data_IF_653403430619
#
_entry.id   IF_653403430619
#
_cell.length_a   1.000
_cell.length_b   1.000
_cell.length_c   1.000
_cell.angle_alpha   90.00
_cell.angle_beta   90.00
_cell.angle_gamma   90.00
#
_symmetry.space_group_name_H-M   'P 1'
#
loop_
_entity.id
_entity.type
_entity.pdbx_description
1 polymer ?
#
# COMPACT_ATOMS: atom_id res chain seq x y z
N UNK A 1 8.61 10.93 -2.41
CA UNK A 1 7.79 10.52 -2.57
C UNK A 1 8.02 10.48 -3.79
N UNK A 2 7.41 9.03 -4.16
CA UNK A 2 6.97 8.45 -5.69
C UNK A 2 5.28 8.58 -6.30
N UNK A 3 5.36 8.67 -7.48
CA UNK A 3 3.83 8.84 -7.55
C UNK A 3 3.53 8.47 -8.92
N UNK A 4 2.79 7.42 -9.17
CA UNK A 4 2.34 6.82 -10.38
C UNK A 4 0.64 7.05 -10.80
N UNK A 5 0.58 8.15 -10.06
CA UNK A 5 -1.04 8.67 -10.31
C UNK A 5 -1.02 8.95 -11.84
N UNK A 6 -0.52 8.96 -12.80
CA UNK A 6 -0.86 9.23 -14.08
C UNK A 6 -0.62 7.60 -15.30
N UNK A 7 -0.42 6.64 -13.89
CA UNK A 7 -0.23 5.14 -14.68
C UNK A 7 -1.79 4.60 -15.21
N UNK A 8 -1.76 4.07 -16.41
CA UNK A 8 -2.60 3.51 -17.10
C UNK A 8 -3.58 2.49 -16.64
N UNK A 9 -2.61 2.19 -15.85
CA UNK A 9 -2.77 0.42 -14.77
C UNK A 9 -2.80 0.71 -13.72
N UNK A 10 -3.06 -0.65 -12.91
CA UNK A 10 -2.67 -1.16 -11.67
C UNK A 10 -1.39 -0.82 -11.33
N UNK A 11 -0.41 -0.53 -10.49
CA UNK A 11 0.69 -0.99 -9.54
C UNK A 11 0.77 -2.01 -8.36
N UNK A 12 1.79 -2.70 -8.23
CA UNK A 12 2.04 -3.73 -7.31
C UNK A 12 3.24 -3.03 -6.98
N UNK A 13 3.72 -2.48 -5.76
CA UNK A 13 4.49 -2.11 -5.00
C UNK A 13 5.01 -3.02 -3.72
N UNK A 14 6.69 -3.03 -3.70
CA UNK A 14 7.40 -3.41 -2.37
C UNK A 14 7.84 -2.56 -1.79
N UNK A 15 7.72 -2.15 -0.24
CA UNK A 15 9.01 -0.97 -0.10
C UNK A 15 9.34 -1.87 1.46
N UNK A 16 10.40 -1.56 1.71
CA UNK A 16 11.33 -2.19 2.79
C UNK A 16 12.36 -1.54 3.03
N UNK A 17 13.21 -2.07 4.20
CA UNK A 17 14.45 -1.57 4.23
C UNK A 17 15.21 -1.97 3.51
N UNK A 18 16.37 -1.03 3.03
CA UNK A 18 17.20 -1.74 1.85
C UNK A 18 16.83 -1.61 0.73
N UNK A 19 15.46 -1.45 0.29
CA UNK A 19 14.74 -2.14 -0.97
C UNK A 19 13.98 -3.39 -1.01
N UNK A 20 12.55 -2.39 -1.55
CA UNK A 20 11.82 -4.12 -1.79
C UNK A 20 11.99 -5.07 -3.29
N UNK A 21 11.41 -5.71 -3.33
CA UNK A 21 11.08 -6.51 -4.52
C UNK A 21 11.05 -5.30 -5.69
N UNK A 22 11.33 -5.70 -6.98
CA UNK A 22 11.11 -4.40 -8.40
C UNK A 22 9.33 -4.92 -8.33
N UNK A 23 8.41 -3.85 -8.80
CA UNK A 23 7.05 -3.45 -8.79
C UNK A 23 6.53 -3.95 -10.03
N UNK A 24 5.53 -4.05 -9.71
CA UNK A 24 4.76 -4.97 -11.37
C UNK A 24 3.63 -4.11 -11.47
N UNK A 25 3.52 -3.90 -12.46
CA UNK A 25 2.26 -3.20 -13.28
C UNK A 25 2.31 -2.07 -14.20
N UNK A 26 1.64 -1.58 -14.70
CA UNK A 26 1.78 -0.05 -14.76
C UNK A 26 3.26 0.76 -15.04
N UNK A 27 3.13 1.74 -14.31
CA UNK A 27 4.64 2.19 -14.17
C UNK A 27 5.73 2.16 -13.25
N UNK A 28 5.20 1.48 -12.35
CA UNK A 28 6.06 0.45 -11.22
C UNK A 28 6.71 -0.49 -11.92
N UNK A 29 6.54 -1.34 -13.41
CA UNK A 29 7.00 -2.58 -13.46
C UNK A 29 8.44 -2.25 -13.41
N UNK A 30 9.05 -2.96 -12.62
CA UNK A 30 10.59 -3.05 -12.39
C UNK A 30 11.43 -2.04 -11.68
N UNK A 31 10.10 -1.15 -10.71
CA UNK A 31 10.96 0.09 -10.20
C UNK A 31 11.40 -0.75 -8.53
N UNK A 32 12.76 -0.38 -8.19
CA UNK A 32 12.82 -0.86 -6.33
C UNK A 32 13.03 0.47 -6.13
N UNK A 33 12.06 0.66 -5.05
CA UNK A 33 11.78 1.72 -4.51
C UNK A 33 12.64 1.49 -2.87
N UNK A 34 13.68 2.55 -2.65
CA UNK A 34 14.59 2.73 -1.31
C UNK A 34 14.35 4.39 -1.27
N UNK A 35 14.49 4.56 -0.04
CA UNK A 35 14.49 5.64 0.89
C UNK A 35 13.31 6.86 0.32
N UNK A 36 11.81 6.12 0.76
CA UNK A 36 11.38 6.69 0.32
C UNK A 36 9.78 6.78 1.25
N UNK A 37 9.33 8.41 1.67
CA UNK A 37 8.49 8.68 2.42
C UNK A 37 7.01 8.76 2.27
N UNK A 38 6.74 8.78 0.79
CA UNK A 38 5.10 8.53 0.38
C UNK A 38 5.33 8.23 -0.97
N UNK A 39 4.71 7.21 -1.09
CA UNK A 39 3.88 6.46 -2.47
C UNK A 39 1.98 7.12 -3.23
N UNK A 40 2.03 7.46 -4.25
CA UNK A 40 0.95 7.63 -4.69
C UNK A 40 0.37 6.68 -5.41
N UNK A 41 -0.46 5.87 -5.40
CA UNK A 41 -1.05 5.33 -6.09
C UNK A 41 -1.78 6.01 -7.85
N UNK A 42 -2.93 4.87 -7.99
CA UNK A 42 -3.55 5.21 -9.29
C UNK A 42 -5.18 5.52 -9.18
N UNK A 43 -5.37 5.35 -10.49
CA UNK A 43 -7.11 5.18 -10.09
C UNK A 43 -7.56 3.90 -10.41
N UNK A 44 -6.57 3.27 -10.13
CA UNK A 44 -6.93 1.30 -9.94
C UNK A 44 -6.87 0.45 -8.50
N UNK A 45 -7.23 -0.72 -9.06
CA UNK A 45 -7.11 -1.69 -8.10
C UNK A 45 -5.36 -1.73 -7.76
N UNK A 46 -4.82 -0.98 -6.89
CA UNK A 46 -3.44 -1.17 -6.30
C UNK A 46 -3.11 -1.84 -5.14
N UNK A 47 -1.90 -2.49 -5.18
CA UNK A 47 -1.29 -3.46 -4.02
C UNK A 47 -0.17 -2.62 -3.80
N UNK A 48 -0.20 -2.14 -2.12
CA UNK A 48 1.07 -1.91 -1.32
C UNK A 48 1.21 -3.09 -0.23
N UNK A 49 2.94 -3.57 -0.61
CA UNK A 49 3.61 -4.43 0.35
C UNK A 49 4.26 -3.49 1.41
N UNK A 50 4.31 -3.22 2.62
CA UNK A 50 4.89 -2.29 3.56
C UNK A 50 5.64 -3.02 4.57
N UNK A 51 6.89 -2.78 4.73
CA UNK A 51 7.44 -3.55 5.97
C UNK A 51 8.33 -1.91 6.78
N UNK A 52 7.98 -0.72 6.40
CA UNK A 52 8.46 0.42 7.29
C UNK A 52 7.11 1.18 7.39
N UNK A 53 7.40 1.47 8.88
CA UNK A 53 6.60 1.99 9.75
C UNK A 53 6.41 4.04 9.41
N UNK A 54 7.00 4.17 8.44
CA UNK A 54 7.68 6.16 8.21
C UNK A 54 7.00 6.33 6.62
N UNK A 55 6.55 5.92 6.33
CA UNK A 55 6.10 5.32 4.45
C UNK A 55 4.52 5.74 5.08
N UNK A 56 4.35 7.13 3.95
CA UNK A 56 2.67 7.33 3.61
C UNK A 56 2.30 6.71 2.24
N UNK A 57 1.05 5.82 2.49
CA UNK A 57 0.38 5.40 1.30
C UNK A 57 -0.78 6.27 0.85
N UNK A 58 -0.59 6.45 -0.45
CA UNK A 58 -1.79 7.27 -0.95
C UNK A 58 -2.76 6.50 -2.21
N UNK A 59 -3.96 5.90 -1.91
CA UNK A 59 -3.62 4.45 -2.82
C UNK A 59 -4.37 4.85 -4.24
N UNK A 60 -5.48 6.09 -3.92
CA UNK A 60 -5.98 7.01 -4.92
C UNK A 60 -7.67 6.33 -5.19
N UNK A 61 -7.68 5.63 -6.15
CA UNK A 61 -9.10 5.69 -6.63
C UNK A 61 -9.19 3.77 -6.87
N UNK A 62 -9.93 3.18 -6.97
CA UNK A 62 -9.95 1.80 -6.75
C UNK A 62 -9.88 1.02 -5.58
N UNK A 63 -10.26 -0.36 -5.94
CA UNK A 63 -10.55 -0.88 -4.76
C UNK A 63 -8.82 -1.31 -4.43
N UNK A 64 -7.69 -0.74 -3.26
CA UNK A 64 -7.15 -1.21 -3.02
C UNK A 64 -6.71 -1.94 -1.80
N UNK A 65 -5.55 -2.59 -1.51
CA UNK A 65 -4.71 -3.55 -1.11
C UNK A 65 -3.90 -2.85 -0.16
N UNK A 66 -3.52 -2.46 0.84
CA UNK A 66 -2.44 -2.66 1.64
C UNK A 66 -2.15 -3.67 2.39
N UNK A 67 -0.94 -4.03 2.26
CA UNK A 67 -0.27 -5.70 2.99
C UNK A 67 0.76 -4.65 4.20
N UNK A 68 0.72 -4.74 5.23
CA UNK A 68 1.18 -4.10 6.69
C UNK A 68 2.13 -4.99 7.17
N UNK A 69 3.67 -5.39 7.00
CA UNK A 69 4.02 -6.52 7.80
C UNK A 69 5.09 -5.57 8.45
N UNK A 70 5.41 -4.52 9.00
CA UNK A 70 6.43 -3.72 9.69
C UNK A 70 5.28 -2.85 10.70
N UNK A 71 5.53 -1.94 11.42
CA UNK A 71 4.97 -1.07 12.62
C UNK A 71 4.03 -0.12 11.94
N UNK A 72 3.30 -0.28 11.07
CA UNK A 72 2.28 0.32 10.24
C UNK A 72 2.79 1.84 9.69
N UNK A 73 2.64 1.32 7.81
CA UNK A 73 2.49 2.72 7.48
C UNK A 73 1.19 3.80 7.89
N UNK A 74 0.83 4.66 7.40
CA UNK A 74 0.08 5.92 7.03
C UNK A 74 -0.73 5.70 6.14
N UNK A 75 -1.89 5.15 6.31
CA UNK A 75 -2.93 5.33 5.13
C UNK A 75 -3.48 6.52 4.82
N UNK A 76 -3.76 6.77 3.44
CA UNK A 76 -4.49 7.82 3.12
C UNK A 76 -5.59 7.16 1.91
N UNK A 77 -6.80 6.97 2.13
CA UNK A 77 -7.49 6.74 1.49
C UNK A 77 -8.81 7.89 1.29
N UNK A 78 -9.37 8.18 -0.09
CA UNK A 78 -10.77 8.82 -0.36
C UNK A 78 -11.45 8.67 0.00
N UNK A 79 -12.82 9.67 0.19
CA UNK A 79 -14.20 9.42 0.05
C UNK A 79 -14.57 8.43 -1.38
N UNK A 80 -14.77 7.76 -1.34
CA UNK A 80 -15.76 6.91 -2.59
C UNK A 80 -14.84 6.58 -3.54
N UNK A 81 -13.48 6.26 -2.70
CA UNK A 81 -11.82 5.85 -3.57
C UNK A 81 -11.94 4.70 -3.99
N UNK A 82 -12.88 3.51 -3.23
CA UNK A 82 -13.01 2.07 -3.93
C UNK A 82 -13.65 0.95 -2.12
N UNK A 83 -13.38 -0.36 -2.68
CA UNK A 83 -13.74 -1.00 -1.18
C UNK A 83 -12.48 -1.35 -0.53
N UNK A 84 -11.76 -0.55 -0.03
CA UNK A 84 -10.37 -0.81 0.66
C UNK A 84 -10.08 -1.67 1.37
N UNK A 85 -8.32 -2.56 1.78
CA UNK A 85 -8.42 -3.91 2.57
C UNK A 85 -7.13 -3.60 2.92
N UNK A 86 -6.81 -3.02 3.98
CA UNK A 86 -5.78 -3.49 5.39
C UNK A 86 -5.56 -4.72 5.59
N UNK A 87 -4.52 -5.48 5.18
CA UNK A 87 -4.04 -7.08 5.48
C UNK A 87 -2.88 -6.60 6.70
N UNK A 88 -3.12 -7.25 7.77
CA UNK A 88 -1.97 -7.31 8.45
C UNK A 88 -1.55 -8.50 9.42
N UNK A 89 -0.38 -8.96 9.76
CA UNK A 89 0.21 -9.71 11.08
C UNK A 89 -0.05 -9.07 12.11
N UNK A 90 -0.25 -7.84 12.37
CA UNK A 90 -0.12 -7.30 14.52
C UNK A 90 -2.16 -7.44 14.67
N UNK A 91 -1.59 -8.20 15.82
CA UNK A 91 -2.53 -9.09 16.29
C UNK A 91 -3.22 -7.31 16.82
N UNK A 92 -2.99 -6.07 17.08
CA UNK A 92 -3.72 -5.01 17.30
C UNK A 92 -3.39 -3.88 16.26
N UNK A 93 -4.41 -3.52 15.30
CA UNK A 93 -4.27 -2.53 14.04
C UNK A 93 -5.32 -1.71 14.20
N UNK A 94 -5.10 -0.20 14.16
CA UNK A 94 -6.69 0.54 13.71
C UNK A 94 -6.53 0.64 12.48
N UNK A 95 -8.19 0.31 11.97
CA UNK A 95 -8.08 0.83 10.15
C UNK A 95 -8.03 2.42 10.17
N UNK A 96 -7.59 2.20 9.28
CA UNK A 96 -7.98 4.03 8.67
C UNK A 96 -9.01 4.61 8.17
N UNK A 97 -8.63 5.65 7.40
CA UNK A 97 -10.43 6.35 7.54
C UNK A 97 -10.32 5.90 5.60
N UNK A 98 -12.02 5.54 5.79
CA UNK A 98 -12.21 5.33 4.52
C UNK A 98 -11.96 4.36 3.73
N UNK A 99 -11.44 3.40 4.70
CA UNK A 99 -10.94 2.06 4.38
C UNK A 99 -12.09 1.07 4.80
N UNK A 100 -12.81 -0.26 4.36
CA UNK A 100 -13.82 -0.82 4.56
C UNK A 100 -13.61 -1.93 5.22
N UNK A 101 -12.32 -2.89 4.94
CA UNK A 101 -11.99 -4.17 5.63
C UNK A 101 -10.72 -4.24 6.21
N UNK A 102 -10.27 -4.89 7.32
CA UNK A 102 -9.16 -5.25 7.90
C UNK A 102 -9.22 -6.49 8.36
N UNK A 103 -8.36 -7.05 7.79
CA UNK A 103 -8.13 -8.86 7.60
C UNK A 103 -6.86 -9.09 8.62
N UNK A 104 -6.65 -9.49 9.54
CA UNK A 104 -5.77 -10.70 10.39
C UNK A 104 -5.16 -11.27 9.19
N UNK A 105 -3.91 -11.57 9.16
CA UNK A 105 -2.87 -12.39 7.98
C UNK A 105 -1.64 -13.43 9.17
N UNK A 106 -2.02 -12.89 10.31
CA UNK A 106 -0.53 -13.38 11.15
C UNK A 106 -1.26 -15.27 11.22
N UNK A 107 0.00 -15.71 12.07
CA UNK A 107 -0.20 -17.18 12.08
C UNK A 107 -1.26 -17.22 13.53
N UNK A 108 -2.09 -18.09 13.92
CA UNK A 108 -2.59 -18.54 14.69
C UNK A 108 -1.70 -19.12 15.29
N UNK A 109 -1.67 -18.52 17.16
CA UNK A 109 -0.80 -18.79 17.90
C UNK A 109 -1.00 -20.77 18.25
#
# INVERSE_FOLDING_TARGET
>A
TVDYSASAAAVNVDIRTGGGLPGIGGDAQGDTLVNIEKVIGTGFNDTFNVDLSTVTLDGGAGDDVYIINGSGGTIIEQVGGGNDEIRTSYATFSMAANVERLTYTGAAA
#
